data_IF_200061665689
#
_entry.id   IF_200061665689
#
_cell.length_a   1.000
_cell.length_b   1.000
_cell.length_c   1.000
_cell.angle_alpha   90.00
_cell.angle_beta   90.00
_cell.angle_gamma   90.00
#
_symmetry.space_group_name_H-M   'P 1'
#
loop_
_entity.id
_entity.type
_entity.pdbx_description
1 polymer ?
#
# COMPACT_ATOMS: atom_id res chain seq x y z
N UNK A 1 13.27 28.26 8.46
CA UNK A 1 13.86 27.29 6.89
C UNK A 1 12.38 26.52 6.61
N UNK A 2 12.06 26.72 5.48
CA UNK A 2 11.02 26.36 4.78
C UNK A 2 10.93 24.91 3.91
N UNK A 3 10.05 24.29 4.51
CA UNK A 3 10.10 22.73 4.26
C UNK A 3 9.54 22.62 2.88
N UNK A 4 10.47 22.81 1.91
CA UNK A 4 10.42 23.28 0.28
C UNK A 4 10.62 21.65 0.16
N UNK A 5 9.97 20.77 -0.78
CA UNK A 5 9.97 19.48 -0.75
C UNK A 5 10.38 18.38 -0.72
N UNK A 6 9.51 17.73 -0.10
CA UNK A 6 9.56 16.23 -0.51
C UNK A 6 8.31 16.42 -1.03
N UNK A 7 8.67 16.43 -2.68
CA UNK A 7 7.79 15.80 -3.33
C UNK A 7 7.24 14.34 -3.11
N UNK A 8 5.61 14.73 -2.77
CA UNK A 8 4.86 13.47 -2.88
C UNK A 8 4.89 12.01 -4.00
N UNK A 9 5.35 12.91 -4.89
CA UNK A 9 5.56 11.86 -6.08
C UNK A 9 6.62 11.23 -6.25
N UNK A 10 7.70 11.46 -5.00
CA UNK A 10 9.15 10.58 -4.52
C UNK A 10 8.41 9.17 -4.32
N UNK A 11 7.75 9.53 -3.08
CA UNK A 11 7.17 8.48 -2.22
C UNK A 11 6.40 7.48 -3.36
N UNK A 12 5.56 7.78 -4.31
CA UNK A 12 4.92 6.35 -4.81
C UNK A 12 5.91 6.30 -6.31
N UNK A 13 7.14 6.91 -6.95
CA UNK A 13 8.18 6.55 -7.36
C UNK A 13 8.96 5.62 -6.86
N UNK A 14 9.15 5.50 -5.23
CA UNK A 14 10.60 4.70 -5.01
C UNK A 14 9.89 3.26 -4.80
N UNK A 15 8.40 3.02 -5.43
CA UNK A 15 8.30 1.53 -5.13
C UNK A 15 8.55 0.78 -6.31
N UNK A 16 8.79 1.00 -7.89
CA UNK A 16 8.70 0.78 -8.79
C UNK A 16 7.19 0.09 -8.67
N UNK A 17 5.66 0.62 -8.10
CA UNK A 17 4.92 -0.06 -8.90
C UNK A 17 4.52 0.70 -9.83
N UNK A 18 5.27 0.50 -10.94
CA UNK A 18 4.53 0.80 -12.42
C UNK A 18 4.04 -0.14 -13.09
N UNK A 19 3.82 -1.58 -12.65
CA UNK A 19 3.37 -2.64 -12.90
C UNK A 19 2.02 -3.02 -12.16
N UNK A 20 1.93 -2.18 -11.50
CA UNK A 20 -0.03 -2.26 -10.56
C UNK A 20 -0.66 -0.72 -10.51
N UNK A 21 -2.17 -1.39 -10.82
CA UNK A 21 -2.50 -0.22 -10.76
C UNK A 21 -3.97 -0.31 -9.23
N UNK A 22 -3.29 1.03 -9.14
CA UNK A 22 -4.50 1.24 -6.93
C UNK A 22 -5.85 2.14 -7.91
N UNK A 23 -7.14 1.56 -7.50
CA UNK A 23 -8.07 2.16 -7.33
C UNK A 23 -8.75 3.02 -6.41
N UNK A 24 -9.69 3.82 -5.92
CA UNK A 24 -10.49 4.18 -5.24
C UNK A 24 -10.28 5.70 -4.56
N UNK A 25 -11.11 5.94 -3.95
CA UNK A 25 -11.63 7.59 -3.29
C UNK A 25 -10.67 7.88 -2.00
N UNK A 26 -9.73 7.95 -1.92
CA UNK A 26 -8.18 8.01 -0.91
C UNK A 26 -9.31 9.30 0.34
N UNK A 27 -9.25 9.14 1.44
CA UNK A 27 -8.91 10.03 2.43
C UNK A 27 -8.43 9.64 4.11
N UNK A 28 -7.76 10.92 4.29
CA UNK A 28 -7.18 10.60 5.66
C UNK A 28 -6.35 11.54 6.43
N UNK A 29 -5.58 11.06 7.14
CA UNK A 29 -4.28 12.34 8.03
C UNK A 29 -3.13 11.74 7.66
N UNK A 30 -2.26 12.36 7.44
CA UNK A 30 -0.84 12.66 7.36
C UNK A 30 0.03 13.54 8.62
N UNK A 31 0.37 12.87 9.41
CA UNK A 31 1.34 13.61 10.49
C UNK A 31 2.92 13.53 10.07
N UNK A 32 2.99 14.42 9.29
CA UNK A 32 4.88 14.80 9.53
C UNK A 32 5.49 15.31 10.06
N UNK A 33 6.29 15.57 11.10
CA UNK A 33 6.96 16.03 11.83
C UNK A 33 8.38 16.17 11.64
N UNK A 34 8.91 17.01 10.66
CA UNK A 34 10.61 17.06 10.37
C UNK A 34 11.21 17.51 11.62
N UNK A 35 11.83 17.05 12.16
CA UNK A 35 12.90 17.60 13.37
C UNK A 35 14.50 16.63 12.32
N UNK A 36 15.43 17.65 11.79
CA UNK A 36 16.07 17.44 10.90
C UNK A 36 16.92 16.44 10.72
N UNK A 37 17.06 15.64 11.76
CA UNK A 37 17.90 14.27 11.76
C UNK A 37 16.97 13.43 11.91
N UNK A 38 15.61 13.48 11.99
CA UNK A 38 14.66 12.37 12.69
C UNK A 38 13.08 12.78 12.02
N UNK A 39 13.29 12.01 10.19
CA UNK A 39 11.75 12.33 10.13
C UNK A 39 10.54 11.33 10.77
N UNK A 40 9.96 11.94 11.40
CA UNK A 40 8.21 11.21 11.73
C UNK A 40 7.25 11.19 11.02
N UNK A 41 6.73 10.26 9.99
CA UNK A 41 5.66 9.84 9.25
C UNK A 41 4.71 9.10 10.17
N UNK A 42 3.68 9.58 10.16
CA UNK A 42 2.69 8.48 10.21
C UNK A 42 1.37 9.18 9.64
N UNK A 43 0.94 8.04 8.89
CA UNK A 43 -0.15 8.52 7.86
C UNK A 43 -1.82 7.15 8.46
N UNK A 44 -2.86 7.65 8.45
CA UNK A 44 -4.25 6.42 8.36
C UNK A 44 -4.80 7.16 7.50
N UNK A 45 -5.05 6.11 6.13
CA UNK A 45 -5.90 6.52 5.41
C UNK A 45 -6.88 5.35 5.12
N UNK A 46 -8.15 6.00 5.09
CA UNK A 46 -9.36 5.22 4.57
C UNK A 46 -9.64 4.95 2.86
N UNK A 47 -9.84 4.16 2.43
CA UNK A 47 -9.89 4.12 0.81
C UNK A 47 -11.04 3.28 0.49
N UNK A 48 -11.90 4.27 -0.36
CA UNK A 48 -13.26 3.65 -0.27
C UNK A 48 -13.29 3.17 -1.49
N UNK A 49 -13.71 1.97 -1.76
CA UNK A 49 -14.11 1.23 -3.16
C UNK A 49 -12.24 1.19 -4.09
N UNK A 50 -11.71 0.59 -2.63
CA UNK A 50 -10.38 0.36 -3.02
C UNK A 50 -10.11 -0.96 -4.43
N UNK A 51 -9.24 -0.83 -5.21
CA UNK A 51 -8.92 -1.73 -6.10
C UNK A 51 -7.92 -1.65 -6.49
N UNK A 52 -6.92 -3.21 -6.67
CA UNK A 52 -5.68 -3.54 -7.23
C UNK A 52 -6.03 -4.06 -8.54
N UNK A 53 -4.88 -4.00 -9.62
CA UNK A 53 -4.88 -4.02 -10.65
C UNK A 53 -6.66 -4.45 -11.45
N UNK A 54 -7.17 -3.67 -11.14
CA UNK A 54 -8.79 -3.05 -11.49
C UNK A 54 -9.79 -4.05 -10.81
N UNK A 55 -9.35 -4.98 -9.83
CA UNK A 55 -10.39 -5.85 -9.11
C UNK A 55 -10.40 -5.01 -7.56
N UNK A 56 -12.23 -4.90 -7.68
CA UNK A 56 -12.68 -4.22 -6.56
C UNK A 56 -11.90 -5.51 -5.24
N UNK A 57 -11.53 -4.76 -3.89
CA UNK A 57 -10.95 -5.56 -3.00
C UNK A 57 -12.00 -4.91 -1.86
N UNK A 58 -12.96 -3.89 -1.91
CA UNK A 58 -13.56 -3.63 -0.97
C UNK A 58 -13.30 -1.81 -0.21
N UNK A 59 -13.45 -1.71 1.22
CA UNK A 59 -13.22 -0.52 1.81
C UNK A 59 -11.69 -0.53 2.22
N UNK A 60 -11.16 0.13 2.56
CA UNK A 60 -9.77 -0.36 3.09
C UNK A 60 -9.57 1.06 4.36
N UNK A 61 -8.83 0.57 5.33
CA UNK A 61 -7.98 1.13 6.78
C UNK A 61 -6.63 0.74 6.57
N UNK A 62 -5.73 1.91 6.34
CA UNK A 62 -4.38 2.00 5.88
C UNK A 62 -3.89 2.58 6.87
N UNK A 63 -3.09 2.16 8.08
CA UNK A 63 -2.04 2.61 8.61
C UNK A 63 -0.34 2.58 7.97
N UNK A 64 0.49 3.58 8.35
CA UNK A 64 1.67 3.72 7.51
C UNK A 64 2.52 4.39 8.96
N UNK A 65 3.66 3.53 8.70
CA UNK A 65 4.75 4.48 9.97
C UNK A 65 5.90 4.55 9.26
N UNK A 66 6.76 5.97 8.67
CA UNK A 66 8.48 5.95 8.44
C UNK A 66 8.78 5.27 9.84
N UNK A 67 10.01 4.27 8.60
CA UNK A 67 10.63 3.28 9.82
C UNK A 67 12.43 3.80 8.89
N UNK A 68 13.02 4.26 10.36
CA UNK A 68 14.51 5.48 9.44
C UNK A 68 15.67 4.06 9.32
N UNK A 69 15.48 3.01 10.52
CA UNK A 69 16.31 1.91 10.01
C UNK A 69 16.14 1.19 8.75
N UNK A 70 14.85 0.77 8.63
CA UNK A 70 14.54 0.26 7.80
C UNK A 70 14.30 1.43 6.11
N UNK A 71 14.86 2.20 6.79
CA UNK A 71 14.81 3.38 5.50
C UNK A 71 13.46 3.47 4.42
N UNK A 72 12.23 3.12 4.82
CA UNK A 72 10.82 3.04 4.32
C UNK A 72 10.16 3.36 5.27
N UNK A 73 8.90 2.49 4.53
CA UNK A 73 7.35 2.46 5.65
C UNK A 73 6.83 1.30 6.02
N UNK A 74 6.58 0.91 7.24
CA UNK A 74 5.74 0.03 7.36
C UNK A 74 4.19 0.26 7.26
N UNK A 75 4.12 -0.59 6.77
CA UNK A 75 2.42 -0.35 6.33
C UNK A 75 1.33 -1.69 7.54
N UNK A 76 0.38 -1.53 7.99
CA UNK A 76 -0.69 -2.35 8.18
C UNK A 76 -2.36 -2.06 7.66
N UNK A 77 -2.52 -2.94 7.04
CA UNK A 77 -4.51 -2.21 6.02
C UNK A 77 -5.08 -3.32 6.51
N UNK A 78 -6.16 -3.28 6.86
CA UNK A 78 -7.25 -4.32 6.58
C UNK A 78 -8.07 -3.54 5.49
N UNK A 79 -8.77 -4.42 4.56
CA UNK A 79 -9.13 -4.29 3.67
C UNK A 79 -10.30 -5.14 3.41
N UNK A 80 -11.74 -4.89 3.44
CA UNK A 80 -13.01 -5.90 3.45
C UNK A 80 -13.99 -5.42 2.36
N UNK A 81 -14.80 -6.24 2.02
CA UNK A 81 -16.28 -6.02 1.01
C UNK A 81 -16.89 -6.65 2.36
N UNK A 82 -18.04 -6.14 2.73
CA UNK A 82 -18.39 -6.30 4.06
C UNK A 82 -19.77 -7.56 3.99
N UNK A 83 -19.12 -8.59 4.96
CA UNK A 83 -19.77 -10.26 4.59
C UNK A 83 -19.51 -10.49 3.07
N UNK A 84 -18.27 -10.64 2.82
CA UNK A 84 -17.93 -11.22 1.22
C UNK A 84 -16.49 -11.51 1.88
N UNK A 85 -15.71 -10.74 1.95
CA UNK A 85 -14.29 -10.83 1.59
C UNK A 85 -13.53 -9.95 3.01
N UNK A 86 -12.43 -10.73 3.68
CA UNK A 86 -11.49 -9.96 4.84
C UNK A 86 -10.08 -9.93 4.18
N UNK A 87 -9.24 -8.94 3.89
CA UNK A 87 -7.84 -9.26 3.45
C UNK A 87 -6.79 -8.38 4.64
N UNK A 88 -6.25 -8.92 5.43
CA UNK A 88 -5.15 -8.49 6.15
C UNK A 88 -3.89 -8.28 5.61
N UNK A 89 -3.13 -7.08 5.41
CA UNK A 89 -1.75 -6.60 4.95
C UNK A 89 -0.76 -6.06 6.03
N UNK A 90 0.17 -6.79 6.23
CA UNK A 90 0.99 -6.46 7.01
C UNK A 90 2.65 -6.23 6.29
N UNK A 91 3.98 -5.41 6.89
CA UNK A 91 4.87 -5.45 6.09
C UNK A 91 5.44 -4.46 6.11
N UNK A 92 6.41 -3.98 4.78
CA UNK A 92 7.20 -2.93 4.11
C UNK A 92 7.35 -2.13 3.17
N UNK A 93 7.76 -1.54 2.86
CA UNK A 93 8.54 -1.32 1.61
C UNK A 93 9.57 -0.21 2.18
N UNK A 94 10.66 -0.32 1.13
CA UNK A 94 12.06 0.21 1.62
C UNK A 94 12.63 0.86 0.37
N UNK A 95 12.70 1.47 0.00
CA UNK A 95 14.03 2.28 -0.70
C UNK A 95 15.17 2.19 -0.64
N UNK A 96 15.57 2.32 0.51
CA UNK A 96 17.16 1.89 1.11
C UNK A 96 17.17 0.45 0.80
N UNK A 97 16.42 -0.85 0.78
CA UNK A 97 16.52 -1.73 0.60
C UNK A 97 16.12 -2.05 -1.18
N UNK A 98 15.72 -1.39 -1.60
CA UNK A 98 15.44 -1.93 -2.80
C UNK A 98 14.29 -2.61 -2.68
N UNK A 99 13.24 -2.96 -2.13
CA UNK A 99 12.59 -3.83 -2.13
C UNK A 99 11.60 -3.54 -0.96
N UNK A 100 10.47 -4.37 -0.93
CA UNK A 100 9.32 -4.83 -0.23
C UNK A 100 9.03 -6.20 0.45
N UNK A 101 8.51 -6.63 1.80
CA UNK A 101 8.25 -7.91 2.02
C UNK A 101 6.66 -7.32 2.47
N UNK A 102 5.82 -7.81 1.96
CA UNK A 102 4.54 -8.22 2.46
C UNK A 102 4.07 -9.46 2.48
N UNK A 103 3.15 -9.68 3.82
CA UNK A 103 2.75 -10.43 4.44
C UNK A 103 1.11 -10.24 4.23
N UNK A 104 0.30 -11.16 3.48
CA UNK A 104 -0.99 -11.15 3.18
C UNK A 104 -1.74 -12.15 3.84
N UNK A 105 -2.79 -11.78 4.17
CA UNK A 105 -3.70 -12.88 4.82
C UNK A 105 -5.25 -13.02 4.39
N UNK A 106 -5.22 -13.30 3.39
CA UNK A 106 -6.82 -13.16 2.30
C UNK A 106 -8.06 -14.27 2.94
N UNK A 107 -9.04 -13.94 2.99
CA UNK A 107 -10.61 -14.88 3.17
C UNK A 107 -11.37 -14.31 2.55
N UNK A 108 -11.69 -15.32 1.16
CA UNK A 108 -12.65 -15.18 0.00
C UNK A 108 -12.44 -13.57 -1.06
N UNK A 109 -10.87 -13.41 -0.69
CA UNK A 109 -10.57 -11.88 -1.27
C UNK A 109 -10.57 -12.44 -2.45
N UNK A 110 -10.94 -11.53 -3.44
CA UNK A 110 -10.85 -11.85 -4.89
C UNK A 110 -9.36 -11.49 -5.70
N UNK A 111 -9.09 -13.06 -6.43
CA UNK A 111 -7.54 -13.12 -6.56
C UNK A 111 -7.24 -12.77 -7.57
N UNK A 112 -8.40 -11.71 -8.74
CA UNK A 112 -7.81 -11.06 -9.93
C UNK A 112 -7.01 -9.75 -9.77
N UNK A 113 -6.69 -9.85 -8.16
CA UNK A 113 -5.16 -8.45 -7.83
C UNK A 113 -4.29 -9.24 -8.58
N UNK A 114 -4.38 -10.37 -8.25
CA UNK A 114 -2.77 -11.23 -8.64
C UNK A 114 -2.75 -11.24 -10.63
N UNK A 115 -3.29 -11.04 -11.19
CA UNK A 115 -3.26 -11.16 -12.74
C UNK A 115 -2.23 -10.73 -13.03
N UNK A 116 -1.31 -9.49 -12.68
CA UNK A 116 -0.29 -9.00 -13.59
C UNK A 116 1.04 -9.49 -12.92
N UNK A 117 1.08 -10.48 -12.06
CA UNK A 117 2.17 -11.54 -11.48
C UNK A 117 2.03 -12.95 -12.30
N UNK A 118 1.41 -13.05 -12.67
CA UNK A 118 0.49 -14.32 -13.22
C UNK A 118 0.28 -14.31 -14.50
N UNK A 119 -0.02 -13.24 -14.97
CA UNK A 119 0.11 -13.19 -16.64
C UNK A 119 1.49 -13.61 -17.42
N UNK A 120 1.71 -15.18 -17.60
CA UNK A 120 2.62 -15.76 -18.02
C UNK A 120 3.31 -16.72 -17.56
N UNK A 121 2.64 -17.58 -16.47
CA UNK A 121 2.69 -18.48 -15.52
C UNK A 121 1.48 -19.50 -15.49
N UNK A 122 0.30 -18.37 -15.29
CA UNK A 122 -0.92 -18.93 -15.80
C UNK A 122 -1.87 -18.30 -17.16
N UNK A 123 -2.42 -19.50 -17.82
CA UNK A 123 -3.30 -18.59 -18.97
C UNK A 123 -4.81 -18.55 -18.56
N UNK A 124 -5.02 -19.04 -17.15
CA UNK A 124 -6.29 -18.63 -16.50
C UNK A 124 -6.49 -18.87 -15.23
N UNK A 125 -6.79 -18.31 -14.35
CA UNK A 125 -7.58 -18.68 -13.03
C UNK A 125 -8.54 -18.26 -12.67
N UNK A 126 -9.24 -19.07 -12.56
CA UNK A 126 -10.66 -18.81 -12.54
C UNK A 126 -11.42 -19.72 -10.78
N UNK A 127 -11.73 -18.66 -9.59
CA UNK A 127 -11.81 -19.06 -8.50
C UNK A 127 -13.33 -18.07 -8.21
#
# INVERSE_FOLDING_TARGET
MDLRNIKLDYVLDIVQFDDVEFGGLVTGKVHLKSVMKNPVMRTRLNVHKFCLNRSLLGEADIAGVWDKELGGVRLDAQIAEKGISSTHVTGYVSPKLKGLDLSIRADSTNLGFLQPFIEGIFSEING
#
